data_IF_665493630521
#
_entry.id   IF_665493630521
#
_cell.length_a   1.000
_cell.length_b   1.000
_cell.length_c   1.000
_cell.angle_alpha   90.00
_cell.angle_beta   90.00
_cell.angle_gamma   90.00
#
_symmetry.space_group_name_H-M   'P 1'
#
loop_
_entity.id
_entity.type
_entity.pdbx_description
1 polymer ?
#
# COMPACT_ATOMS: atom_id res chain seq x y z
N UNK A 1 1.03 -21.33 9.81
CA UNK A 1 0.73 -19.99 9.30
C UNK A 1 0.64 -19.59 8.00
N UNK A 2 -0.04 -19.07 7.27
CA UNK A 2 -0.20 -18.78 5.90
C UNK A 2 0.78 -17.64 6.12
N UNK A 3 1.43 -17.40 4.53
CA UNK A 3 2.23 -16.07 4.40
C UNK A 3 1.41 -15.57 2.64
N UNK A 4 1.35 -14.31 2.81
CA UNK A 4 1.02 -13.96 1.64
C UNK A 4 1.74 -12.11 1.79
N UNK A 5 2.27 -12.05 0.44
CA UNK A 5 2.92 -10.67 -0.17
C UNK A 5 2.00 -9.59 0.07
N UNK A 6 2.36 -8.60 0.90
CA UNK A 6 2.07 -7.43 0.75
C UNK A 6 2.71 -6.30 0.25
N UNK A 7 2.06 -5.58 -0.74
CA UNK A 7 2.00 -4.16 -1.46
C UNK A 7 1.59 -3.39 -0.51
N UNK A 8 2.39 -2.79 0.17
CA UNK A 8 1.95 -1.13 0.56
C UNK A 8 1.14 0.00 -0.04
N UNK A 9 2.08 0.16 -1.57
CA UNK A 9 1.79 1.65 -1.59
C UNK A 9 2.46 2.78 -0.67
N UNK A 10 2.25 3.28 -1.73
CA UNK A 10 3.30 5.16 -1.19
C UNK A 10 2.29 5.79 -0.53
N UNK A 11 1.23 5.33 -0.45
CA UNK A 11 -0.13 6.18 1.06
C UNK A 11 -0.24 5.47 2.09
N UNK A 12 0.02 4.49 2.33
CA UNK A 12 0.28 3.67 3.61
C UNK A 12 1.34 4.13 4.46
N UNK A 13 2.59 4.48 3.64
CA UNK A 13 3.25 5.28 4.53
C UNK A 13 2.99 6.43 4.81
N UNK A 14 2.15 7.46 4.16
CA UNK A 14 1.66 8.71 3.78
C UNK A 14 0.57 9.25 4.65
N UNK A 15 -0.54 9.38 4.28
CA UNK A 15 -1.63 10.05 4.25
C UNK A 15 -2.53 8.63 5.03
N UNK A 16 -2.11 7.26 4.80
CA UNK A 16 -3.26 5.93 4.87
C UNK A 16 -2.68 5.21 6.06
N UNK A 17 -1.40 5.71 6.99
CA UNK A 17 -0.68 5.14 7.61
C UNK A 17 -1.85 4.34 8.69
N UNK A 18 -2.64 4.48 9.28
CA UNK A 18 -3.50 4.40 10.11
C UNK A 18 -3.94 3.08 9.21
N UNK A 19 -4.87 3.36 7.86
CA UNK A 19 -5.08 1.96 7.58
C UNK A 19 -4.16 0.78 7.32
N UNK A 20 -3.05 1.60 6.96
CA UNK A 20 -1.97 -0.05 6.92
C UNK A 20 -1.83 -0.52 8.42
N UNK A 21 -1.87 0.40 9.09
CA UNK A 21 -1.43 -0.48 10.56
C UNK A 21 -2.75 -1.02 11.16
N UNK A 22 -3.82 -0.67 11.12
CA UNK A 22 -5.42 -1.64 10.99
C UNK A 22 -5.21 -3.23 10.25
N UNK A 23 -5.03 -2.76 8.79
CA UNK A 23 -5.06 -3.87 7.99
C UNK A 23 -3.72 -4.83 8.44
N UNK A 24 -2.30 -4.69 8.89
CA UNK A 24 -1.47 -5.72 9.81
C UNK A 24 -2.09 -6.42 10.34
N UNK A 25 -2.81 -5.75 11.90
CA UNK A 25 -3.54 -6.25 12.83
C UNK A 25 -4.48 -7.54 13.05
N UNK A 26 -5.22 -6.90 11.60
CA UNK A 26 -6.16 -7.81 11.08
C UNK A 26 -5.53 -9.24 10.64
N UNK A 27 -4.88 -8.99 9.85
CA UNK A 27 -3.94 -10.25 9.20
C UNK A 27 -3.22 -10.95 10.19
N UNK A 28 -2.54 -10.27 11.51
CA UNK A 28 -2.26 -10.85 12.33
C UNK A 28 -3.20 -11.67 13.08
N UNK A 29 -4.28 -10.81 13.70
CA UNK A 29 -5.69 -11.79 14.66
C UNK A 29 -6.03 -12.62 13.64
N UNK A 30 -6.13 -12.95 12.20
CA UNK A 30 -6.51 -14.06 11.25
C UNK A 30 -4.74 -15.04 11.11
N UNK A 31 -3.96 -15.05 11.95
CA UNK A 31 -2.93 -16.03 11.81
C UNK A 31 -2.12 -15.58 10.27
N UNK A 32 -1.90 -15.09 10.13
CA UNK A 32 -1.65 -14.61 8.11
C UNK A 32 -0.39 -13.52 8.33
N UNK A 33 0.48 -14.03 7.86
CA UNK A 33 2.41 -13.22 7.90
C UNK A 33 1.90 -12.36 6.68
N UNK A 34 2.35 -11.18 6.38
CA UNK A 34 2.38 -10.20 5.97
C UNK A 34 3.43 -9.87 5.67
N UNK A 35 4.43 -10.55 4.30
CA UNK A 35 5.88 -9.86 3.85
C UNK A 35 5.30 -9.21 3.10
N UNK A 36 6.00 -8.07 3.04
CA UNK A 36 6.26 -6.67 2.42
C UNK A 36 6.95 -7.04 1.14
N UNK A 37 6.94 -6.54 -0.13
CA UNK A 37 7.21 -6.86 -1.23
C UNK A 37 8.71 -6.39 -1.52
N UNK A 38 9.82 -6.66 -1.65
CA UNK A 38 10.89 -6.25 -1.92
C UNK A 38 10.99 -5.66 -3.34
N UNK A 39 11.38 -4.56 -3.51
CA UNK A 39 11.65 -3.51 -4.49
C UNK A 39 10.26 -2.90 -5.65
N UNK A 40 8.85 -3.17 -4.36
CA UNK A 40 7.91 -2.19 -4.91
C UNK A 40 7.84 -1.19 -5.53
N UNK A 41 7.50 -0.79 -6.38
CA UNK A 41 7.44 0.53 -7.37
C UNK A 41 6.00 1.29 -6.89
N UNK A 42 5.75 2.75 -6.96
CA UNK A 42 4.44 3.13 -7.21
C UNK A 42 3.31 2.63 -7.88
N UNK A 43 2.29 2.51 -7.58
CA UNK A 43 1.12 2.44 -8.66
C UNK A 43 1.46 3.51 -9.74
N UNK A 44 1.23 4.54 -9.69
CA UNK A 44 1.35 5.53 -10.55
C UNK A 44 -0.09 6.11 -10.28
N UNK A 45 -0.78 6.04 -9.56
CA UNK A 45 -2.35 6.01 -9.14
C UNK A 45 -2.94 7.56 -9.42
N UNK A 46 -2.06 8.66 -9.16
CA UNK A 46 -1.83 10.00 -8.76
C UNK A 46 -2.71 10.38 -10.41
N UNK A 47 -3.54 11.19 -10.15
CA UNK A 47 -4.35 11.69 -11.41
C UNK A 47 -2.72 12.67 -12.34
N UNK A 48 -2.64 12.40 -13.49
CA UNK A 48 -1.59 13.03 -14.55
C UNK A 48 -2.22 14.35 -14.82
N UNK A 49 -3.85 14.82 -14.66
CA UNK A 49 -4.57 16.06 -14.88
C UNK A 49 -4.65 16.92 -13.71
N UNK A 50 -3.87 16.51 -12.69
CA UNK A 50 -3.61 17.43 -11.68
C UNK A 50 -2.48 18.07 -11.75
N UNK A 51 -1.07 18.14 -12.59
CA UNK A 51 0.42 17.99 -12.41
C UNK A 51 0.44 18.69 -13.56
N UNK A 52 -0.52 18.68 -14.67
CA UNK A 52 -0.38 19.56 -15.88
C UNK A 52 -1.41 20.09 -17.18
N UNK A 53 -1.96 21.14 -17.21
CA UNK A 53 -2.99 20.80 -18.17
C UNK A 53 -2.67 20.48 -19.72
N UNK A 54 -1.23 19.75 -20.40
CA UNK A 54 -1.26 18.92 -20.87
C UNK A 54 -1.15 17.83 -20.91
N UNK A 55 -1.71 17.19 -19.79
CA UNK A 55 -1.72 16.17 -19.31
C UNK A 55 -3.45 15.84 -18.86
N UNK A 56 -4.18 17.03 -19.03
CA UNK A 56 -5.40 16.97 -18.87
C UNK A 56 -6.62 16.64 -19.67
#
# INVERSE_FOLDING_TARGET
MIKKGYYPGCSASGTSKEYAMSTKKVYEALGIELQELKDWICCGSSPAHSSSLLLA
#
